data_IF_819289296844
#
_entry.id   IF_819289296844
#
_cell.length_a   1.000
_cell.length_b   1.000
_cell.length_c   1.000
_cell.angle_alpha   90.00
_cell.angle_beta   90.00
_cell.angle_gamma   90.00
#
_symmetry.space_group_name_H-M   'P 1'
#
loop_
_entity.id
_entity.type
_entity.pdbx_description
1 polymer ?
#
# COMPACT_ATOMS: atom_id res chain seq x y z
N UNK A 1 -33.05 -6.72 21.34
CA UNK A 1 -31.57 -6.93 22.29
C UNK A 1 -31.03 -7.36 21.19
N UNK A 2 -30.31 -7.17 20.24
CA UNK A 2 -29.51 -7.61 19.01
C UNK A 2 -27.88 -7.68 19.97
N UNK A 3 -27.56 -8.76 19.43
CA UNK A 3 -25.78 -8.89 20.11
C UNK A 3 -25.00 -8.13 19.32
N UNK A 4 -24.25 -7.30 19.83
CA UNK A 4 -23.28 -6.46 19.27
C UNK A 4 -21.69 -7.59 18.72
N UNK A 5 -21.68 -8.24 17.32
CA UNK A 5 -20.50 -8.35 17.22
C UNK A 5 -19.50 -7.76 16.85
N UNK A 6 -18.70 -7.43 17.94
CA UNK A 6 -17.42 -6.72 17.78
C UNK A 6 -16.73 -7.42 16.90
N UNK A 7 -16.79 -6.67 15.34
CA UNK A 7 -16.01 -6.96 14.03
C UNK A 7 -14.27 -6.42 14.64
N UNK A 8 -13.69 -6.85 15.49
CA UNK A 8 -12.53 -6.19 15.20
C UNK A 8 -11.88 -5.94 13.66
N UNK A 9 -11.62 -4.94 13.19
CA UNK A 9 -11.50 -4.49 12.42
C UNK A 9 -9.63 -5.02 12.34
N UNK A 10 -9.60 -6.12 12.49
CA UNK A 10 -8.03 -6.86 12.43
C UNK A 10 -8.02 -6.84 10.91
N UNK A 11 -6.77 -6.12 10.44
CA UNK A 11 -6.40 -6.36 9.31
C UNK A 11 -6.79 -7.81 8.58
N UNK A 12 -7.91 -7.39 7.51
CA UNK A 12 -8.02 -8.99 7.03
C UNK A 12 -6.81 -9.95 6.12
N UNK A 13 -6.35 -10.90 7.46
CA UNK A 13 -5.06 -11.81 7.35
C UNK A 13 -5.64 -12.63 5.86
N UNK A 14 -5.62 -11.70 4.34
CA UNK A 14 -5.17 -12.51 3.37
C UNK A 14 -4.19 -14.08 3.68
N UNK A 15 -4.97 -14.86 4.10
CA UNK A 15 -3.89 -16.65 4.62
C UNK A 15 -3.22 -16.04 2.82
N UNK A 16 -1.86 -15.43 2.44
CA UNK A 16 -0.98 -16.16 1.29
C UNK A 16 -0.73 -17.43 1.48
N UNK A 17 -1.09 -18.07 1.62
CA UNK A 17 -0.57 -19.46 2.02
C UNK A 17 -0.04 -20.11 0.61
N UNK A 18 -0.68 -19.48 -0.22
CA UNK A 18 -0.59 -20.10 -1.69
C UNK A 18 1.20 -19.93 -2.44
N UNK A 19 1.53 -18.98 -2.22
CA UNK A 19 3.12 -18.87 -2.87
C UNK A 19 3.67 -20.12 -1.95
N UNK A 20 3.50 -20.54 -0.95
CA UNK A 20 4.33 -21.88 -0.44
C UNK A 20 3.65 -23.01 -0.16
N UNK A 21 1.92 -22.98 -0.66
CA UNK A 21 1.58 -24.03 -0.67
C UNK A 21 1.41 -25.10 -1.58
N UNK A 22 1.78 -25.01 -2.67
CA UNK A 22 1.86 -25.75 -3.76
C UNK A 22 3.42 -26.31 -3.51
N UNK A 23 4.32 -25.95 -2.68
CA UNK A 23 5.65 -26.28 -2.91
C UNK A 23 6.20 -27.02 -1.53
N UNK A 24 6.76 -28.27 -1.67
CA UNK A 24 7.70 -28.84 -1.23
C UNK A 24 9.35 -28.31 -1.46
N UNK A 25 8.79 -27.17 -1.44
CA UNK A 25 10.39 -26.26 -1.68
C UNK A 25 11.19 -25.96 -0.35
N UNK A 26 11.91 -27.18 0.19
CA UNK A 26 12.50 -26.64 1.14
C UNK A 26 13.72 -25.95 1.15
N UNK A 27 13.52 -24.51 0.70
CA UNK A 27 14.66 -23.48 0.43
C UNK A 27 16.05 -23.99 2.16
N UNK A 28 16.92 -24.64 1.72
CA UNK A 28 17.71 -24.99 2.79
C UNK A 28 18.20 -24.00 3.30
N UNK A 29 18.70 -23.91 4.35
CA UNK A 29 18.77 -22.68 5.42
C UNK A 29 19.74 -22.16 4.85
N UNK A 30 19.99 -20.64 4.09
CA UNK A 30 21.45 -20.40 3.74
C UNK A 30 22.51 -20.19 4.85
N UNK A 31 23.67 -21.12 4.58
CA UNK A 31 24.89 -21.34 5.31
C UNK A 31 25.50 -19.56 5.52
N UNK A 32 25.15 -18.78 5.98
CA UNK A 32 25.58 -17.73 7.06
C UNK A 32 27.40 -17.43 7.22
N UNK A 33 28.14 -16.81 6.30
CA UNK A 33 29.20 -16.86 7.19
C UNK A 33 29.62 -14.80 7.07
N UNK A 34 30.19 -14.46 8.11
CA UNK A 34 30.22 -13.47 8.13
C UNK A 34 30.76 -12.33 7.09
N UNK A 35 30.51 -11.23 7.13
CA UNK A 35 30.96 -10.45 6.03
C UNK A 35 30.96 -11.01 4.34
N UNK A 36 30.10 -12.23 4.25
CA UNK A 36 29.77 -12.95 2.69
C UNK A 36 28.28 -13.61 3.25
N UNK A 37 27.69 -12.64 3.89
CA UNK A 37 26.29 -13.21 4.19
C UNK A 37 25.30 -13.13 3.13
N UNK A 38 25.33 -12.58 1.59
CA UNK A 38 24.88 -12.33 0.63
C UNK A 38 25.27 -13.56 -0.27
N UNK A 39 26.36 -14.27 0.07
CA UNK A 39 26.83 -15.29 -0.64
C UNK A 39 25.88 -16.37 -1.68
N UNK A 40 24.90 -16.48 -0.74
CA UNK A 40 23.67 -17.42 -1.57
C UNK A 40 23.23 -16.65 -3.16
N UNK A 41 23.46 -15.59 -3.40
CA UNK A 41 22.53 -14.66 -3.75
C UNK A 41 23.56 -14.05 -4.88
N UNK A 42 25.09 -14.73 -5.17
CA UNK A 42 25.69 -14.46 -6.41
C UNK A 42 25.16 -14.52 -7.85
N UNK A 43 25.84 -13.93 -8.48
CA UNK A 43 25.07 -13.24 -9.64
C UNK A 43 24.92 -11.95 -10.38
N UNK A 44 24.30 -11.88 -11.27
CA UNK A 44 23.79 -11.27 -11.85
C UNK A 44 21.39 -11.36 -12.05
N UNK A 45 20.90 -10.09 -11.39
CA UNK A 45 19.65 -10.44 -11.67
C UNK A 45 18.93 -9.03 -11.95
N UNK A 46 18.03 -9.62 -12.44
CA UNK A 46 16.72 -8.68 -13.34
C UNK A 46 15.76 -8.48 -12.97
N UNK A 47 14.40 -7.20 -12.65
CA UNK A 47 13.55 -7.49 -12.20
C UNK A 47 12.22 -7.75 -12.67
N UNK A 48 11.11 -8.02 -12.64
CA UNK A 48 10.20 -8.96 -12.87
C UNK A 48 9.19 -7.14 -12.98
N UNK A 49 9.82 -6.27 -12.50
CA UNK A 49 9.21 -4.46 -12.89
C UNK A 49 9.15 -4.48 -14.02
N UNK A 50 10.45 -4.59 -14.86
CA UNK A 50 10.63 -4.41 -16.23
C UNK A 50 9.81 -4.62 -17.35
N UNK A 51 8.99 -5.55 -16.78
CA UNK A 51 8.72 -6.75 -18.09
C UNK A 51 7.75 -6.93 -17.88
N UNK A 52 6.78 -6.24 -16.72
CA UNK A 52 5.32 -7.28 -16.11
C UNK A 52 4.17 -6.13 -16.86
N UNK A 53 4.54 -4.93 -17.83
CA UNK A 53 4.30 -4.27 -18.39
C UNK A 53 4.17 -4.20 -19.82
N UNK A 54 4.82 -5.48 -19.81
CA UNK A 54 4.96 -5.23 -21.86
C UNK A 54 3.75 -6.15 -22.28
N UNK A 55 4.02 -5.21 -24.21
CA UNK A 55 2.63 -5.64 -24.63
C UNK A 55 2.32 -6.72 -24.73
N UNK A 56 3.36 -8.03 -24.78
CA UNK A 56 3.27 -9.29 -25.34
C UNK A 56 2.39 -10.42 -23.96
N UNK A 57 2.26 -9.33 -22.69
CA UNK A 57 1.23 -10.39 -22.00
C UNK A 57 -0.21 -9.32 -22.13
N UNK A 58 -0.40 -8.10 -22.77
CA UNK A 58 -1.58 -7.92 -22.76
C UNK A 58 -3.01 -9.27 -23.39
N UNK A 59 -2.66 -10.00 -23.84
CA UNK A 59 -4.10 -11.00 -24.01
C UNK A 59 -4.21 -11.82 -22.99
N UNK A 60 -3.10 -12.25 -22.08
CA UNK A 60 -2.96 -13.13 -20.75
C UNK A 60 -4.07 -12.19 -19.55
N UNK A 61 -3.03 -10.84 -19.62
CA UNK A 61 -4.17 -10.10 -18.28
C UNK A 61 -5.61 -9.64 -19.11
N UNK A 62 -5.90 -10.00 -20.31
CA UNK A 62 -7.15 -9.54 -20.88
C UNK A 62 -7.84 -10.91 -20.69
N UNK A 63 -7.22 -12.02 -21.00
CA UNK A 63 -8.24 -13.41 -20.85
C UNK A 63 -8.55 -13.34 -19.26
N UNK A 64 -7.43 -13.23 -18.23
CA UNK A 64 -7.98 -13.27 -17.32
C UNK A 64 -8.69 -12.43 -16.15
N UNK A 65 -8.88 -11.32 -16.27
CA UNK A 65 -9.68 -10.48 -16.42
C UNK A 65 -10.94 -10.68 -16.79
N UNK A 66 -11.00 -10.74 -17.68
CA UNK A 66 -12.47 -11.35 -18.05
C UNK A 66 -13.37 -12.82 -17.18
N UNK A 67 -12.25 -13.47 -16.20
CA UNK A 67 -12.61 -13.91 -15.60
C UNK A 67 -13.21 -13.39 -14.12
N UNK A 68 -12.82 -12.21 -13.82
CA UNK A 68 -12.60 -11.63 -12.85
C UNK A 68 -13.64 -10.32 -12.87
N UNK A 69 -15.27 -10.56 -11.93
CA UNK A 69 -15.81 -9.39 -12.47
C UNK A 69 -15.91 -8.21 -11.95
N UNK A 70 -14.97 -7.91 -11.17
CA UNK A 70 -14.85 -6.54 -11.03
C UNK A 70 -13.35 -6.33 -10.63
N UNK A 71 -13.16 -6.36 -11.73
CA UNK A 71 -11.20 -5.92 -11.84
C UNK A 71 -10.92 -5.53 -13.67
N UNK A 72 -11.24 -4.66 -14.21
CA UNK A 72 -10.61 -4.64 -15.95
C UNK A 72 -9.31 -4.92 -15.61
N UNK A 73 -9.20 -5.10 -17.40
CA UNK A 73 -8.19 -5.56 -17.78
C UNK A 73 -6.39 -4.67 -17.03
N UNK A 74 -6.61 -3.58 -17.45
CA UNK A 74 -5.52 -2.39 -16.24
C UNK A 74 -5.85 -2.54 -14.81
N UNK A 75 -6.85 -2.89 -14.12
CA UNK A 75 -6.65 -2.99 -12.69
C UNK A 75 -6.34 -4.01 -12.23
N UNK A 76 -6.08 -5.47 -13.31
CA UNK A 76 -5.45 -6.57 -13.26
C UNK A 76 -3.73 -6.20 -13.30
N UNK A 77 -3.06 -5.57 -14.17
CA UNK A 77 -2.37 -5.03 -14.63
C UNK A 77 -1.57 -4.37 -13.85
N UNK A 78 -2.96 -3.27 -13.02
CA UNK A 78 -2.00 -2.44 -11.89
C UNK A 78 -1.47 -3.23 -10.84
N UNK A 79 -2.65 -4.39 -10.23
CA UNK A 79 -2.35 -5.33 -9.32
C UNK A 79 -1.16 -6.41 -9.21
N UNK A 80 -0.75 -6.83 -10.52
CA UNK A 80 0.68 -7.69 -10.91
C UNK A 80 1.60 -6.46 -10.79
N UNK A 81 1.76 -5.58 -11.78
CA UNK A 81 2.80 -4.75 -11.53
C UNK A 81 2.78 -3.83 -9.92
N UNK A 82 2.25 -3.95 -8.91
CA UNK A 82 1.86 -3.39 -7.86
C UNK A 82 3.17 -4.44 -7.23
N UNK A 83 3.02 -5.92 -7.39
CA UNK A 83 3.50 -6.99 -6.53
C UNK A 83 4.80 -6.85 -6.93
N UNK A 84 5.21 -6.60 -8.13
CA UNK A 84 6.92 -6.39 -8.75
C UNK A 84 7.25 -4.89 -8.09
N UNK A 85 6.55 -4.43 -7.72
CA UNK A 85 7.23 -2.74 -7.55
C UNK A 85 8.24 -2.89 -7.04
N UNK A 86 9.57 -1.59 -7.61
CA UNK A 86 10.48 -1.99 -7.11
C UNK A 86 11.49 -0.76 -7.56
N UNK A 87 12.70 0.32 -6.44
CA UNK A 87 13.33 0.83 -6.81
C UNK A 87 14.45 0.44 -7.52
N UNK A 88 15.11 -0.59 -7.63
CA UNK A 88 15.72 -1.33 -7.92
C UNK A 88 15.56 -2.29 -8.94
N UNK A 89 16.55 -2.15 -10.48
CA UNK A 89 16.31 -3.31 -11.42
C UNK A 89 16.61 -4.02 -11.64
N UNK A 90 18.07 -3.73 -11.22
CA UNK A 90 18.88 -5.05 -11.28
C UNK A 90 19.57 -5.24 -10.37
N UNK A 91 20.34 -6.69 -9.69
CA UNK A 91 21.11 -6.27 -8.69
C UNK A 91 22.36 -7.34 -9.15
N UNK A 92 23.56 -7.18 -9.03
CA UNK A 92 24.95 -7.85 -9.18
C UNK A 92 25.67 -7.93 -7.78
N UNK A 93 25.60 -9.32 -7.09
CA UNK A 93 26.40 -9.77 -6.01
C UNK A 93 27.79 -10.51 -6.51
N UNK A 94 28.55 -10.46 -5.87
CA UNK A 94 29.84 -10.97 -5.66
C UNK A 94 30.06 -12.20 -5.00
N UNK A 95 29.53 -12.58 -3.94
CA UNK A 95 29.49 -13.24 -3.08
C UNK A 95 29.77 -12.57 -1.70
N UNK A 96 30.26 -11.23 -1.35
CA UNK A 96 30.07 -10.10 -0.15
C UNK A 96 29.21 -10.11 0.10
N UNK A 97 29.13 -9.15 0.78
CA UNK A 97 28.21 -7.88 1.77
C UNK A 97 27.65 -6.24 0.80
N UNK A 98 28.91 -6.73 -0.37
CA UNK A 98 28.39 -5.55 -1.30
C UNK A 98 28.04 -5.83 -2.29
N UNK A 99 26.69 -5.07 -2.46
CA UNK A 99 25.61 -5.42 -3.90
C UNK A 99 25.69 -3.93 -4.61
N UNK A 100 25.80 -4.29 -5.92
CA UNK A 100 25.57 -3.15 -7.02
C UNK A 100 24.33 -3.18 -7.65
N UNK A 101 23.32 -2.24 -6.89
CA UNK A 101 22.81 -2.25 -7.56
C UNK A 101 22.15 -1.32 -8.39
N UNK A 102 21.64 -1.59 -9.67
CA UNK A 102 20.90 -0.82 -10.81
C UNK A 102 19.31 -0.37 -10.30
N UNK A 103 19.23 1.05 -10.61
CA UNK A 103 18.21 2.47 -9.87
C UNK A 103 17.92 2.86 -11.62
N UNK A 104 16.82 3.10 -11.91
CA UNK A 104 16.23 4.20 -12.91
C UNK A 104 16.36 5.60 -11.88
N UNK A 105 17.54 6.56 -13.10
CA UNK A 105 17.13 8.01 -12.44
C UNK A 105 15.68 8.48 -13.08
N UNK A 106 15.62 9.96 -12.45
CA UNK A 106 14.58 10.42 -12.91
C UNK A 106 14.20 10.66 -14.78
N UNK A 107 15.13 10.89 -15.08
CA UNK A 107 15.31 10.65 -16.73
C UNK A 107 14.99 9.32 -17.58
N UNK A 108 14.99 8.08 -16.43
CA UNK A 108 14.64 6.69 -17.07
C UNK A 108 16.02 6.42 -17.73
N UNK A 109 17.66 6.22 -17.25
CA UNK A 109 18.48 6.01 -17.59
C UNK A 109 18.92 5.05 -16.11
N UNK A 110 19.37 4.16 -16.85
CA UNK A 110 19.52 3.28 -15.53
C UNK A 110 21.63 3.74 -14.88
N UNK A 111 21.54 3.30 -13.11
CA UNK A 111 22.80 4.03 -12.43
C UNK A 111 23.13 2.87 -11.78
N UNK A 112 24.55 2.84 -11.49
CA UNK A 112 25.01 1.24 -11.11
C UNK A 112 25.80 2.21 -9.71
N UNK A 113 24.94 1.46 -8.50
CA UNK A 113 25.38 2.56 -7.44
C UNK A 113 26.02 0.87 -6.13
N UNK A 114 27.35 0.86 -6.01
CA UNK A 114 27.67 -0.44 -4.69
C UNK A 114 26.97 0.55 -3.57
N UNK A 115 26.52 -0.97 -2.65
CA UNK A 115 26.11 -0.31 -1.10
C UNK A 115 26.41 -1.59 -0.62
N UNK A 116 27.43 -1.57 0.61
CA UNK A 116 27.78 -2.42 1.58
C UNK A 116 26.81 -2.41 2.67
N UNK A 117 26.07 -3.90 2.99
CA UNK A 117 25.25 -3.92 4.30
C UNK A 117 26.11 -4.62 5.23
N UNK A 118 25.36 -4.70 6.45
CA UNK A 118 25.17 -5.63 7.42
C UNK A 118 24.15 -6.70 7.63
N UNK A 119 24.36 -7.96 7.66
CA UNK A 119 23.12 -8.38 8.59
C UNK A 119 22.55 -8.45 9.56
N UNK A 120 21.37 -8.42 10.07
CA UNK A 120 20.42 -7.92 11.46
C UNK A 120 19.83 -8.89 11.95
N UNK A 121 19.83 -10.05 11.09
CA UNK A 121 19.04 -11.37 11.49
C UNK A 121 17.95 -11.46 10.53
N UNK A 122 17.30 -12.55 11.40
CA UNK A 122 15.82 -13.33 10.60
C UNK A 122 14.79 -12.38 10.87
N UNK A 123 13.79 -12.49 10.70
CA UNK A 123 12.75 -11.79 10.69
C UNK A 123 10.89 -12.59 9.69
N UNK A 124 10.48 -12.80 11.04
CA UNK A 124 9.30 -13.80 10.71
C UNK A 124 8.16 -13.57 9.29
N UNK A 125 8.32 -14.08 8.44
CA UNK A 125 7.67 -13.35 7.19
C UNK A 125 5.67 -13.45 8.01
N UNK A 126 4.85 -12.53 7.99
CA UNK A 126 3.63 -12.11 8.17
C UNK A 126 2.84 -13.32 7.42
N UNK A 127 2.05 -14.31 8.14
CA UNK A 127 1.17 -15.03 7.38
C UNK A 127 1.33 -15.93 6.99
N UNK A 128 2.93 -16.47 6.81
CA UNK A 128 3.67 -17.57 6.26
C UNK A 128 4.58 -18.27 8.02
N UNK A 129 3.75 -19.17 8.15
CA UNK A 129 4.81 -19.97 9.14
C UNK A 129 5.69 -20.91 8.71
N UNK A 130 6.80 -20.46 9.56
CA UNK A 130 7.72 -20.97 9.48
C UNK A 130 9.26 -20.63 8.47
N UNK A 131 8.40 -19.17 8.11
CA UNK A 131 9.37 -18.50 6.85
C UNK A 131 9.65 -17.71 7.54
N UNK A 132 10.89 -17.11 6.98
CA UNK A 132 11.43 -15.88 7.28
C UNK A 132 12.38 -15.20 6.52
N UNK A 133 12.33 -13.76 6.59
CA UNK A 133 13.12 -12.74 5.39
C UNK A 133 14.64 -12.66 6.36
N UNK A 134 15.25 -12.91 5.62
CA UNK A 134 16.77 -12.23 6.13
C UNK A 134 17.04 -10.76 5.55
N UNK A 135 17.22 -9.92 7.00
CA UNK A 135 17.31 -8.71 7.13
C UNK A 135 18.85 -8.03 6.92
N UNK A 136 18.80 -6.98 6.29
CA UNK A 136 19.97 -6.40 5.71
C UNK A 136 20.03 -4.76 6.10
N UNK A 137 21.24 -4.19 6.44
CA UNK A 137 20.88 -2.54 6.79
C UNK A 137 21.88 -1.75 5.96
N UNK A 138 21.99 -1.18 5.21
CA UNK A 138 23.30 -0.25 5.02
C UNK A 138 24.42 0.43 5.88
N UNK A 139 25.18 0.25 5.78
CA UNK A 139 26.45 0.47 6.98
C UNK A 139 26.79 1.72 7.15
N UNK A 140 25.84 2.59 6.21
CA UNK A 140 25.76 4.73 5.88
C UNK A 140 25.16 4.94 4.76
N UNK A 141 24.46 6.04 5.25
CA UNK A 141 23.64 6.49 3.73
C UNK A 141 24.62 6.45 2.56
N UNK A 142 23.84 5.95 1.22
CA UNK A 142 24.44 5.81 -0.16
C UNK A 142 23.34 6.93 -0.98
N UNK A 143 23.90 7.94 -1.87
CA UNK A 143 23.09 8.70 -2.04
C UNK A 143 22.62 8.06 -3.68
N UNK A 144 20.95 8.17 -3.99
CA UNK A 144 20.84 7.45 -4.87
C UNK A 144 19.76 6.25 -4.14
N UNK A 145 20.17 5.89 -3.18
CA UNK A 145 19.67 4.11 -2.53
C UNK A 145 19.56 4.50 -1.20
N UNK A 146 18.68 5.87 -1.13
CA UNK A 146 17.56 6.17 0.23
C UNK A 146 17.02 5.25 0.37
N UNK A 147 15.95 4.58 -1.01
CA UNK A 147 14.84 3.87 -0.80
C UNK A 147 15.07 2.05 -0.59
N UNK A 148 16.44 1.79 -0.47
CA UNK A 148 17.46 0.92 -0.21
C UNK A 148 18.16 0.68 0.93
N UNK A 149 17.79 1.93 1.98
CA UNK A 149 18.71 1.75 2.59
C UNK A 149 18.76 0.87 4.19
N UNK A 150 17.25 -0.06 4.43
CA UNK A 150 17.07 -1.38 4.53
C UNK A 150 16.22 -2.20 3.80
N UNK A 151 16.56 -3.82 3.35
CA UNK A 151 16.09 -4.71 2.96
C UNK A 151 16.15 -6.20 3.56
N UNK A 152 15.05 -6.51 3.12
CA UNK A 152 14.58 -8.10 3.43
C UNK A 152 14.93 -8.80 2.15
N UNK A 153 14.94 -10.11 1.90
CA UNK A 153 15.23 -10.96 1.39
C UNK A 153 15.35 -12.84 1.55
N UNK A 154 14.59 -12.86 0.46
CA UNK A 154 14.60 -14.61 0.42
C UNK A 154 15.67 -15.12 -0.48
N UNK A 155 16.16 -16.73 -0.16
CA UNK A 155 17.18 -16.90 -1.26
C UNK A 155 16.99 -17.26 -2.45
N UNK A 156 17.14 -17.55 -3.24
CA UNK A 156 16.98 -18.31 -4.88
C UNK A 156 16.48 -18.91 -4.52
N UNK A 157 15.02 -19.43 -5.05
CA UNK A 157 14.37 -20.76 -5.07
C UNK A 157 13.66 -21.09 -6.53
N UNK A 158 13.33 -22.29 -6.37
CA UNK A 158 12.14 -22.57 -7.24
C UNK A 158 11.26 -22.91 -6.70
N UNK A 159 9.94 -22.47 -7.21
CA UNK A 159 8.57 -22.81 -6.46
C UNK A 159 7.96 -23.94 -7.53
N UNK A 160 8.31 -24.64 -8.66
CA UNK A 160 8.45 -26.09 -8.66
C UNK A 160 9.33 -26.34 -10.15
N UNK A 161 9.37 -27.48 -10.16
CA UNK A 161 10.34 -28.06 -10.94
C UNK A 161 11.03 -27.68 -12.58
N UNK A 162 9.56 -26.78 -13.12
CA UNK A 162 9.47 -25.78 -14.21
C UNK A 162 9.54 -24.48 -14.37
N UNK A 163 9.80 -23.41 -13.18
CA UNK A 163 9.33 -22.68 -12.64
C UNK A 163 10.82 -22.17 -12.77
N UNK A 164 11.20 -20.61 -12.89
CA UNK A 164 12.95 -20.27 -13.05
C UNK A 164 13.07 -19.89 -11.51
N UNK A 165 14.10 -20.53 -11.34
CA UNK A 165 15.22 -19.81 -10.21
C UNK A 165 15.00 -18.25 -10.10
N UNK A 166 14.56 -17.88 -8.85
CA UNK A 166 14.23 -16.75 -8.74
C UNK A 166 13.93 -16.40 -7.27
N UNK A 167 14.33 -15.61 -6.82
CA UNK A 167 14.40 -14.66 -5.42
C UNK A 167 13.59 -13.26 -5.31
N UNK A 168 13.01 -12.88 -3.91
CA UNK A 168 12.09 -11.74 -3.53
C UNK A 168 12.50 -11.03 -3.10
N UNK A 169 13.00 -9.78 -2.89
CA UNK A 169 13.16 -8.37 -1.60
C UNK A 169 12.32 -7.48 -1.52
N UNK A 170 12.15 -6.65 -0.50
CA UNK A 170 11.57 -5.25 0.10
C UNK A 170 12.39 -4.63 0.40
N UNK A 171 12.41 -3.47 -0.37
CA UNK A 171 13.56 -2.03 -0.16
C UNK A 171 12.88 -1.20 0.24
N UNK A 172 13.27 -0.73 1.47
CA UNK A 172 13.13 0.59 2.26
C UNK A 172 13.95 1.63 2.88
N UNK A 173 13.54 2.89 3.09
CA UNK A 173 14.74 3.70 4.14
C UNK A 173 14.10 3.85 5.35
N UNK A 174 12.90 3.81 6.10
CA UNK A 174 13.10 3.40 7.34
C UNK A 174 13.41 3.11 8.44
N UNK A 175 13.10 1.11 8.37
CA UNK A 175 13.19 0.36 9.19
C UNK A 175 12.66 -1.07 8.51
N UNK A 176 13.60 -2.18 8.94
CA UNK A 176 13.18 -3.28 8.98
C UNK A 176 11.44 -3.60 9.03
N UNK A 177 11.05 -3.25 10.26
CA UNK A 177 9.87 -3.44 10.90
C UNK A 177 8.90 -3.10 9.53
N UNK A 178 8.80 -1.92 9.25
CA UNK A 178 7.84 -1.60 8.40
C UNK A 178 7.99 -2.31 6.85
N UNK A 179 8.88 -2.73 6.09
CA UNK A 179 8.97 -3.75 4.67
C UNK A 179 8.55 -5.19 5.53
N UNK A 180 8.60 -5.60 6.91
CA UNK A 180 7.97 -6.89 7.13
C UNK A 180 6.48 -6.91 7.30
N UNK A 181 5.87 -5.57 8.12
CA UNK A 181 4.67 -5.15 7.88
C UNK A 181 3.68 -4.24 6.79
N UNK A 182 4.45 -4.35 5.59
CA UNK A 182 4.36 -3.66 4.45
C UNK A 182 3.38 -4.95 3.82
N UNK A 183 2.36 -4.18 2.85
CA UNK A 183 1.64 -4.78 1.99
C UNK A 183 2.43 -6.59 1.59
N UNK A 184 1.14 -7.28 2.19
CA UNK A 184 1.67 -8.95 1.95
C UNK A 184 1.83 -9.21 0.54
N UNK A 185 0.87 -8.44 -0.50
CA UNK A 185 1.04 -9.40 -1.77
C UNK A 185 2.14 -8.14 -2.80
N UNK A 186 3.16 -7.25 -1.83
CA UNK A 186 4.25 -7.03 -2.23
C UNK A 186 5.30 -7.91 -2.16
N UNK A 187 5.88 -8.54 -3.87
CA UNK A 187 6.90 -9.57 -4.09
C UNK A 187 7.19 -8.88 -4.98
N UNK A 188 8.31 -7.86 -5.36
CA UNK A 188 9.37 -7.69 -5.96
C UNK A 188 10.07 -9.14 -6.23
N UNK A 189 10.31 -9.15 -7.25
CA UNK A 189 10.65 -10.79 -7.82
C UNK A 189 12.16 -11.10 -8.96
N UNK A 190 12.90 -11.41 -9.00
CA UNK A 190 14.35 -11.17 -9.53
C UNK A 190 14.56 -12.60 -10.14
N UNK A 191 15.30 -12.59 -11.26
CA UNK A 191 15.54 -13.64 -11.86
C UNK A 191 16.67 -13.21 -12.37
N UNK A 192 17.24 -14.48 -12.89
CA UNK A 192 19.37 -14.42 -13.36
C UNK A 192 18.76 -13.79 -14.72
N UNK A 193 19.84 -12.96 -15.15
CA UNK A 193 20.17 -11.98 -16.56
C UNK A 193 20.21 -12.64 -17.48
N UNK A 194 20.88 -13.39 -17.01
CA UNK A 194 20.92 -14.72 -18.24
C UNK A 194 19.42 -15.55 -19.01
N UNK A 195 18.70 -16.04 -17.94
CA UNK A 195 17.03 -16.17 -18.79
C UNK A 195 16.81 -15.07 -20.01
N UNK A 196 15.92 -15.86 -21.19
CA UNK A 196 15.54 -15.07 -22.14
C UNK A 196 14.33 -14.57 -22.07
N UNK A 197 14.12 -13.42 -22.30
CA UNK A 197 12.74 -12.48 -22.51
C UNK A 197 11.75 -13.44 -22.83
N UNK A 198 11.31 -14.66 -23.99
CA UNK A 198 10.78 -15.78 -23.90
C UNK A 198 10.31 -16.47 -22.24
N UNK A 199 11.12 -16.76 -21.88
CA UNK A 199 11.04 -17.38 -20.34
C UNK A 199 10.63 -16.31 -19.33
N UNK A 200 10.79 -15.33 -19.27
CA UNK A 200 10.20 -14.62 -17.89
C UNK A 200 9.10 -13.95 -18.38
N UNK A 201 8.94 -14.00 -19.71
CA UNK A 201 7.40 -14.02 -20.26
C UNK A 201 6.15 -14.74 -20.04
N UNK A 202 6.75 -16.35 -20.29
CA UNK A 202 6.53 -17.30 -19.77
C UNK A 202 5.90 -17.17 -18.22
N UNK A 203 6.92 -17.09 -17.64
CA UNK A 203 6.80 -17.04 -16.40
C UNK A 203 5.62 -15.96 -15.99
N UNK A 204 6.18 -14.97 -16.43
CA UNK A 204 4.81 -13.89 -15.84
C UNK A 204 3.23 -14.01 -16.39
N UNK A 205 3.36 -14.52 -17.35
CA UNK A 205 1.84 -15.44 -17.99
C UNK A 205 1.52 -16.03 -16.68
N UNK A 206 1.88 -17.26 -16.66
CA UNK A 206 1.67 -18.13 -15.63
C UNK A 206 1.46 -17.28 -14.16
N UNK A 207 2.46 -16.15 -13.33
CA UNK A 207 2.14 -15.49 -12.44
C UNK A 207 0.82 -14.66 -12.13
N UNK A 208 0.55 -14.17 -13.56
CA UNK A 208 -1.10 -13.69 -14.05
C UNK A 208 -1.95 -13.95 -13.45
N UNK A 209 -2.06 -15.89 -13.44
CA UNK A 209 -3.30 -16.64 -13.31
C UNK A 209 -3.23 -16.63 -11.49
N UNK A 210 -2.06 -16.72 -10.78
CA UNK A 210 -1.57 -16.58 -9.20
C UNK A 210 -1.97 -15.71 -8.78
N UNK A 211 -1.69 -14.69 -9.18
CA UNK A 211 -2.20 -13.81 -8.70
C UNK A 211 -3.19 -13.29 -8.92
N UNK A 212 -4.61 -13.26 -9.61
CA UNK A 212 -5.86 -13.47 -10.17
C UNK A 212 -6.18 -14.11 -9.21
N UNK A 213 -6.02 -15.35 -8.57
CA UNK A 213 -6.28 -16.16 -7.54
C UNK A 213 -6.79 -16.14 -6.16
N UNK A 214 -5.18 -15.01 -6.07
CA UNK A 214 -4.85 -14.79 -4.56
C UNK A 214 -5.75 -13.22 -4.34
N UNK A 215 -5.97 -12.72 -5.63
CA UNK A 215 -6.79 -11.12 -5.45
C UNK A 215 -7.78 -11.19 -4.60
N UNK A 216 -8.13 -10.67 -3.87
CA UNK A 216 -9.96 -10.43 -3.29
C UNK A 216 -11.07 -10.68 -4.85
N UNK A 217 -11.82 -11.51 -4.51
CA UNK A 217 -12.87 -11.73 -5.29
C UNK A 217 -13.71 -9.87 -5.74
N UNK A 218 -13.79 -9.43 -4.18
CA UNK A 218 -14.50 -7.79 -4.43
C UNK A 218 -13.17 -6.78 -3.91
N UNK A 219 -12.44 -6.54 -4.64
CA UNK A 219 -11.72 -5.50 -4.03
C UNK A 219 -11.81 -4.28 -3.63
N UNK A 220 -13.16 -4.01 -3.04
CA UNK A 220 -13.33 -3.03 -2.09
C UNK A 220 -13.27 -4.18 -0.46
N UNK A 221 -13.02 -5.30 -0.76
CA UNK A 221 -12.87 -6.00 0.99
C UNK A 221 -12.15 -5.59 1.80
N UNK A 222 -10.84 -4.92 1.43
CA UNK A 222 -10.20 -4.28 2.41
C UNK A 222 -10.64 -2.93 3.22
N UNK A 223 -12.05 -2.27 2.72
CA UNK A 223 -13.09 -1.07 3.07
C UNK A 223 -14.25 -1.51 3.10
N UNK A 224 -14.40 -2.65 3.55
CA UNK A 224 -15.57 -3.06 4.23
C UNK A 224 -16.31 -2.77 5.30
N UNK A 225 -17.08 -2.13 5.00
CA UNK A 225 -17.96 -1.26 6.42
C UNK A 225 -17.92 0.48 6.18
N UNK A 226 -18.61 0.64 7.56
CA UNK A 226 -18.99 2.51 7.34
C UNK A 226 -17.68 3.19 7.67
N UNK A 227 -17.11 4.09 7.33
CA UNK A 227 -16.48 4.89 7.19
C UNK A 227 -16.83 6.35 7.18
N UNK A 228 -16.64 7.34 8.31
CA UNK A 228 -16.91 8.57 8.57
C UNK A 228 -15.67 9.42 7.71
N UNK A 229 -16.27 10.66 7.66
CA UNK A 229 -15.50 11.52 7.31
C UNK A 229 -14.50 12.26 7.77
N UNK A 230 -13.38 12.17 8.05
CA UNK A 230 -12.62 13.33 9.40
C UNK A 230 -12.42 14.41 9.80
N UNK A 231 -13.56 15.02 8.25
CA UNK A 231 -13.89 16.73 9.03
C UNK A 231 -14.48 16.80 9.86
N UNK A 232 -15.60 15.82 10.17
CA UNK A 232 -16.34 15.43 11.11
C UNK A 232 -15.92 15.59 12.78
N UNK A 233 -15.14 14.84 12.59
CA UNK A 233 -14.13 14.16 14.28
C UNK A 233 -13.81 15.77 14.38
N UNK A 234 -13.56 16.37 14.61
CA UNK A 234 -12.66 17.46 14.34
C UNK A 234 -14.13 18.51 15.17
N UNK A 235 -15.29 18.49 15.15
CA UNK A 235 -16.50 18.74 15.58
C UNK A 235 -16.78 17.77 16.77
N UNK A 236 -16.30 16.58 17.12
CA UNK A 236 -17.12 15.41 18.06
C UNK A 236 -17.15 16.52 19.55
N UNK A 237 -18.03 16.17 19.59
CA UNK A 237 -18.47 16.78 21.33
C UNK A 237 -17.99 15.92 22.74
N UNK A 238 -17.22 14.52 21.81
CA UNK A 238 -17.29 13.67 22.88
C UNK A 238 -15.66 14.55 23.84
N UNK A 239 -16.01 13.73 24.95
CA UNK A 239 -14.85 14.67 26.72
C UNK A 239 -13.46 14.37 26.03
N UNK A 240 -13.20 13.13 25.63
CA UNK A 240 -11.86 12.91 25.08
C UNK A 240 -10.82 13.43 24.10
N UNK A 241 -12.34 13.88 23.21
CA UNK A 241 -11.75 14.54 22.12
C UNK A 241 -11.77 16.40 22.58
N UNK A 242 -12.11 16.71 23.15
CA UNK A 242 -12.34 18.09 24.13
C UNK A 242 -11.15 18.18 24.52
N UNK A 243 -10.18 16.94 25.44
CA UNK A 243 -9.20 16.75 26.36
C UNK A 243 -7.85 17.34 24.91
N UNK A 244 -8.62 16.60 24.43
CA UNK A 244 -7.40 16.50 22.86
C UNK A 244 -6.95 18.10 22.50
N UNK A 245 -8.28 18.75 22.25
CA UNK A 245 -7.85 20.30 22.71
C UNK A 245 -7.70 20.96 23.95
N UNK A 246 -7.68 20.59 24.65
CA UNK A 246 -6.98 21.52 25.72
C UNK A 246 -5.49 21.18 25.71
N UNK A 247 -4.97 19.73 24.99
CA UNK A 247 -4.03 19.62 25.08
C UNK A 247 -3.30 20.43 24.23
N UNK A 248 -3.49 20.26 23.09
CA UNK A 248 -2.84 20.92 22.18
C UNK A 248 -2.77 22.70 22.47
N UNK A 249 -3.84 23.35 23.06
CA UNK A 249 -3.74 24.68 23.27
C UNK A 249 -2.53 24.96 24.61
N UNK A 250 -2.44 24.21 25.40
CA UNK A 250 -1.48 24.47 26.08
C UNK A 250 0.25 23.66 25.97
N UNK A 251 -0.28 23.26 25.07
CA UNK A 251 1.40 22.25 24.23
C UNK A 251 1.57 23.75 23.41
N UNK A 252 1.03 24.56 22.49
CA UNK A 252 0.96 25.71 21.86
C UNK A 252 0.94 27.14 22.28
N UNK A 253 0.74 27.26 23.63
CA UNK A 253 0.42 28.40 23.95
C UNK A 253 1.61 29.29 23.71
N UNK A 254 1.15 30.62 23.71
CA UNK A 254 1.87 32.03 22.81
C UNK A 254 2.76 31.62 21.69
N UNK A 255 2.32 30.46 20.85
CA UNK A 255 3.11 30.11 19.47
C UNK A 255 2.70 30.70 18.07
N UNK A 256 1.47 31.51 18.47
CA UNK A 256 0.62 31.76 17.40
C UNK A 256 1.01 33.61 17.74
N UNK A 257 2.42 33.73 17.32
CA UNK A 257 2.52 35.29 16.67
C UNK A 257 2.46 35.95 18.65
N UNK A 258 3.12 35.31 19.37
CA UNK A 258 2.68 36.20 20.93
C UNK A 258 1.56 35.76 21.08
N UNK A 259 0.25 34.96 20.70
CA UNK A 259 -0.81 34.75 21.29
C UNK A 259 -1.00 33.23 21.33
N UNK A 260 -2.26 32.73 21.86
CA UNK A 260 -2.78 31.23 22.14
C UNK A 260 -3.68 30.98 20.83
N UNK A 261 -3.52 29.64 20.58
CA UNK A 261 -4.84 28.88 19.51
C UNK A 261 -6.23 29.23 20.32
N UNK A 262 -7.11 29.34 19.59
CA UNK A 262 -8.89 28.87 19.91
C UNK A 262 -8.64 27.77 19.64
N UNK A 263 -9.70 27.06 20.17
CA UNK A 263 -10.12 25.22 19.50
C UNK A 263 -10.80 25.73 17.82
N UNK A 264 -11.17 26.55 17.58
CA UNK A 264 -11.95 26.89 16.71
C UNK A 264 -10.94 27.01 15.49
N UNK A 265 -10.02 27.85 15.56
CA UNK A 265 -8.97 27.86 14.93
C UNK A 265 -8.12 26.37 14.81
N UNK A 266 -7.65 25.55 15.12
CA UNK A 266 -7.49 24.62 15.52
C UNK A 266 -8.17 23.38 14.04
N UNK A 267 -9.33 23.37 14.35
CA UNK A 267 -10.55 23.47 13.47
C UNK A 267 -10.51 23.11 12.43
N UNK A 268 -10.28 24.79 12.06
CA UNK A 268 -10.22 25.33 10.76
C UNK A 268 -9.04 25.05 10.10
N UNK A 269 -7.50 24.86 10.59
CA UNK A 269 -6.58 24.39 9.95
C UNK A 269 -6.40 22.82 10.02
N UNK A 270 -7.22 22.22 10.28
CA UNK A 270 -7.35 20.64 10.16
C UNK A 270 -8.21 20.31 8.70
N UNK A 271 -9.86 21.05 8.98
CA UNK A 271 -10.53 21.36 7.66
C UNK A 271 -9.63 21.89 6.31
N UNK A 272 -8.82 22.63 6.65
CA UNK A 272 -8.59 22.92 5.43
C UNK A 272 -7.53 22.28 4.67
N UNK A 273 -6.85 21.62 5.67
CA UNK A 273 -6.35 20.61 5.20
C UNK A 273 -6.97 19.22 4.45
N UNK A 274 -7.99 18.31 5.42
CA UNK A 274 -9.22 17.42 4.95
C UNK A 274 -10.18 17.12 4.12
N UNK A 275 -10.47 18.36 4.22
CA UNK A 275 -11.75 18.68 3.91
C UNK A 275 -12.94 19.11 4.52
N UNK A 276 -13.84 19.50 4.71
CA UNK A 276 -15.18 19.90 4.84
C UNK A 276 -16.26 19.37 5.23
N UNK A 277 -16.07 17.92 4.93
CA UNK A 277 -16.92 16.88 4.46
C UNK A 277 -18.18 17.51 3.43
N UNK A 278 -18.10 18.44 2.58
CA UNK A 278 -18.94 19.00 1.52
C UNK A 278 -19.43 18.28 0.96
N UNK A 279 -19.21 17.21 0.53
CA UNK A 279 -19.54 16.01 -0.49
C UNK A 279 -20.02 14.51 0.14
N UNK A 280 -19.72 14.86 0.74
CA UNK A 280 -20.06 13.65 1.70
C UNK A 280 -19.73 13.53 3.34
N UNK A 281 -20.69 12.83 4.21
CA UNK A 281 -20.45 12.27 5.17
C UNK A 281 -19.84 11.50 5.84
N UNK A 282 -20.31 10.20 5.49
CA UNK A 282 -19.52 9.15 4.64
C UNK A 282 -19.65 8.02 3.67
N UNK A 283 -19.01 7.12 3.66
CA UNK A 283 -18.84 5.71 2.65
C UNK A 283 -19.39 4.86 3.66
N UNK A 284 -19.71 3.60 2.70
CA UNK A 284 -20.16 2.47 3.28
C UNK A 284 -19.80 1.42 2.20
N UNK A 285 -19.03 0.90 2.44
CA UNK A 285 -18.35 -0.40 1.37
C UNK A 285 -18.91 -1.65 1.75
N UNK A 286 -19.74 -2.21 0.80
CA UNK A 286 -20.53 -3.35 0.99
C UNK A 286 -20.26 -4.54 -0.12
N UNK A 287 -18.94 -5.34 0.66
CA UNK A 287 -18.63 -6.63 -0.25
C UNK A 287 -18.90 -7.97 0.21
N UNK A 288 -19.73 -8.35 0.76
CA UNK A 288 -20.63 -9.40 1.48
C UNK A 288 -21.82 -9.81 -0.14
N UNK A 289 -22.02 -11.25 0.16
CA UNK A 289 -22.98 -11.90 -0.97
C UNK A 289 -22.55 -11.11 -2.13
N UNK A 290 -21.28 -11.02 -3.03
CA UNK A 290 -20.86 -11.31 -4.37
C UNK A 290 -20.81 -9.93 -4.54
N UNK A 291 -21.50 -8.52 -3.55
CA UNK A 291 -21.08 -7.39 -4.00
C UNK A 291 -19.65 -6.75 -4.08
N UNK A 292 -19.95 -5.96 -4.79
CA UNK A 292 -18.52 -4.79 -4.51
C UNK A 292 -19.23 -3.49 -4.82
N UNK A 293 -19.93 -2.94 -3.98
CA UNK A 293 -20.68 -1.94 -4.07
C UNK A 293 -19.92 -0.51 -2.79
N UNK A 294 -20.14 0.51 -3.02
CA UNK A 294 -19.91 1.61 -2.45
C UNK A 294 -21.35 2.50 -2.37
N UNK A 295 -21.44 3.08 -1.11
CA UNK A 295 -22.96 3.74 -1.18
C UNK A 295 -22.20 5.48 -0.14
N UNK A 296 -22.77 6.16 -0.58
CA UNK A 296 -21.99 7.65 -0.45
C UNK A 296 -23.19 8.34 0.27
N UNK A 297 -22.99 8.69 1.19
CA UNK A 297 -24.00 9.40 2.40
C UNK A 297 -23.81 10.91 2.25
N UNK A 298 -24.43 11.73 3.00
CA UNK A 298 -25.07 13.02 3.23
C UNK A 298 -25.37 13.43 4.22
N UNK A 299 -25.22 13.29 5.30
CA UNK A 299 -25.99 12.52 7.19
C UNK A 299 -26.93 11.64 6.66
N UNK A 300 -28.36 11.51 7.11
CA UNK A 300 -28.97 10.38 6.37
C UNK A 300 -29.50 9.73 5.04
N UNK A 301 -29.06 10.76 4.59
CA UNK A 301 -29.82 10.90 2.83
C UNK A 301 -28.42 9.84 2.18
N UNK A 302 -28.59 8.91 1.31
CA UNK A 302 -28.08 8.14 0.35
C UNK A 302 -27.94 9.06 -0.87
N UNK A 303 -26.85 9.21 -1.11
CA UNK A 303 -26.69 10.27 -2.58
C UNK A 303 -26.53 9.03 -3.45
N UNK A 304 -25.78 7.95 -3.32
CA UNK A 304 -26.01 7.63 -4.90
C UNK A 304 -25.01 5.73 -4.23
N UNK A 305 -25.49 4.63 -4.76
CA UNK A 305 -25.21 3.46 -4.29
C UNK A 305 -25.31 2.72 -6.14
N UNK A 306 -23.47 2.27 -6.48
CA UNK A 306 -22.96 1.53 -7.72
C UNK A 306 -22.03 0.50 -7.13
N UNK A 307 -21.80 -0.17 -7.96
CA UNK A 307 -20.41 -1.02 -8.21
C UNK A 307 -19.47 -0.49 -8.64
N UNK A 308 -18.23 -0.66 -8.01
CA UNK A 308 -17.17 -0.47 -8.59
C UNK A 308 -16.65 -1.48 -9.08
N UNK A 309 -15.13 -1.39 -9.97
CA UNK A 309 -14.25 -2.05 -10.34
C UNK A 309 -12.99 -2.11 -10.28
N UNK A 310 -11.90 -2.25 -9.37
CA UNK A 310 -10.68 -2.02 -9.84
C UNK A 310 -9.78 -1.62 -10.81
N UNK A 311 -9.10 -0.21 -11.19
CA UNK A 311 -8.81 -0.10 -12.31
C UNK A 311 -7.27 0.39 -12.68
N UNK A 312 -6.92 0.49 -14.06
CA UNK A 312 -5.59 0.91 -13.76
C UNK A 312 -5.19 2.30 -13.06
N UNK A 313 -3.70 2.08 -12.30
CA UNK A 313 -3.75 3.33 -11.74
C UNK A 313 -3.58 4.44 -12.17
N UNK A 314 -4.24 5.72 -11.06
CA UNK A 314 -4.23 6.74 -11.91
C UNK A 314 -2.94 7.56 -11.55
N UNK A 315 -2.18 8.53 -13.16
CA UNK A 315 -1.45 9.17 -12.95
C UNK A 315 -0.89 9.86 -11.53
N UNK A 316 -2.25 10.88 -11.50
CA UNK A 316 -2.35 11.58 -10.36
C UNK A 316 -1.66 11.07 -8.80
N UNK A 317 -2.33 9.95 -8.29
CA UNK A 317 -2.32 9.18 -7.50
C UNK A 317 -1.79 7.60 -7.91
N UNK A 318 -0.36 7.45 -8.25
CA UNK A 318 -0.13 6.31 -8.78
C UNK A 318 0.38 4.91 -7.89
N UNK A 319 0.35 5.42 -6.39
CA UNK A 319 0.50 4.54 -5.35
C UNK A 319 -1.39 3.77 -4.98
N UNK A 320 -1.84 4.92 -5.18
CA UNK A 320 -3.33 4.54 -4.63
C UNK A 320 -4.27 3.69 -5.42
N UNK A 321 -4.74 2.41 -4.85
CA UNK A 321 -5.62 1.46 -5.93
C UNK A 321 -6.60 2.45 -6.27
N UNK A 322 -6.51 2.22 -7.80
CA UNK A 322 -7.55 2.99 -8.63
C UNK A 322 -9.32 2.48 -8.87
N UNK A 323 -9.87 2.91 -8.61
CA UNK A 323 -11.70 2.19 -9.17
C UNK A 323 -12.47 3.22 -10.30
N UNK A 324 -13.15 2.49 -10.78
CA UNK A 324 -14.78 3.05 -11.42
C UNK A 324 -15.69 2.26 -11.01
N UNK A 325 -16.60 2.93 -11.46
CA UNK A 325 -17.97 2.96 -11.31
C UNK A 325 -18.75 2.44 -11.90
N UNK A 326 -19.08 1.03 -12.06
CA UNK A 326 -20.48 0.53 -13.12
C UNK A 326 -21.19 1.38 -13.68
N UNK A 327 -22.14 2.18 -12.75
CA UNK A 327 -22.65 3.29 -13.40
C UNK A 327 -22.31 4.98 -12.85
N UNK A 328 -21.60 5.45 -14.07
CA UNK A 328 -20.96 6.74 -13.86
C UNK A 328 -21.81 8.04 -13.95
N UNK A 329 -22.89 7.67 -14.58
CA UNK A 329 -23.69 8.70 -14.34
C UNK A 329 -24.64 8.83 -13.19
N UNK A 330 -24.95 7.76 -12.24
CA UNK A 330 -25.72 7.47 -11.04
C UNK A 330 -24.22 7.80 -9.66
N UNK A 331 -23.01 7.57 -10.33
CA UNK A 331 -21.71 7.88 -8.96
C UNK A 331 -21.79 9.17 -9.07
N UNK A 332 -21.81 9.96 -10.25
CA UNK A 332 -21.37 11.62 -10.41
C UNK A 332 -19.81 11.65 -9.99
N UNK A 333 -19.75 12.88 -8.47
CA UNK A 333 -18.75 13.03 -8.32
C UNK A 333 -17.66 11.99 -8.29
N UNK A 334 -17.99 10.92 -7.48
CA UNK A 334 -17.54 9.36 -7.17
C UNK A 334 -17.49 8.79 -8.38
N UNK A 335 -17.76 8.72 -9.49
CA UNK A 335 -17.01 7.98 -10.95
C UNK A 335 -16.15 7.26 -10.89
N UNK A 336 -15.31 8.31 -10.41
CA UNK A 336 -14.09 7.42 -10.36
C UNK A 336 -12.99 7.69 -8.94
N UNK A 337 -12.17 6.94 -8.47
CA UNK A 337 -12.08 6.61 -7.29
C UNK A 337 -10.11 6.35 -7.01
N UNK A 338 -9.84 7.22 -6.08
CA UNK A 338 -8.39 6.17 -6.06
C UNK A 338 -7.93 6.15 -4.33
N UNK A 339 -7.88 5.21 -3.72
CA UNK A 339 -7.95 5.35 -2.30
C UNK A 339 -6.20 4.13 -2.08
N UNK A 340 -6.16 4.61 -0.81
CA UNK A 340 -4.92 4.16 -0.04
C UNK A 340 -6.00 2.80 0.41
N UNK A 341 -5.07 1.98 0.56
CA UNK A 341 -5.09 0.75 1.34
C UNK A 341 -5.59 0.98 3.15
N UNK A 342 -6.63 0.66 3.75
CA UNK A 342 -6.50 1.73 4.98
C UNK A 342 -4.94 1.30 5.90
N UNK A 343 -4.56 1.92 6.82
CA UNK A 343 -3.47 2.05 7.28
C UNK A 343 -3.46 3.17 8.76
N UNK A 344 -2.46 3.08 9.41
CA UNK A 344 -2.17 3.99 10.76
C UNK A 344 -3.54 3.43 11.98
N UNK A 345 -2.86 3.91 12.80
CA UNK A 345 -3.66 3.87 14.24
C UNK A 345 -4.30 4.95 14.47
N UNK A 346 -5.94 5.34 14.48
CA UNK A 346 -7.21 4.59 14.14
C UNK A 346 -6.38 4.29 12.68
N UNK A 347 -7.03 2.96 12.43
CA UNK A 347 -7.09 3.00 10.57
C UNK A 347 -7.94 3.97 10.10
N UNK A 348 -7.05 4.36 8.86
CA UNK A 348 -7.93 5.70 8.33
C UNK A 348 -7.26 4.96 6.24
N UNK A 349 -8.07 5.80 6.09
CA UNK A 349 -7.51 5.60 4.12
C UNK A 349 -7.81 7.19 3.36
N UNK A 350 -7.14 7.81 2.76
CA UNK A 350 -7.46 8.57 1.87
C UNK A 350 -8.37 8.15 0.85
N UNK A 351 -9.31 9.19 0.00
CA UNK A 351 -9.84 8.53 -0.66
C UNK A 351 -10.44 9.96 -1.66
N UNK A 352 -9.66 9.94 -3.18
CA UNK A 352 -9.61 11.00 -3.90
C UNK A 352 -10.81 10.68 -5.11
N UNK A 353 -11.54 11.51 -5.57
CA UNK A 353 -12.91 11.03 -6.20
C UNK A 353 -13.05 12.50 -7.68
N UNK A 354 -13.38 11.81 -8.42
CA UNK A 354 -14.08 13.21 -9.48
C UNK A 354 -14.86 12.36 -11.01
N UNK A 355 -15.50 12.88 -11.56
CA UNK A 355 -15.97 12.19 -12.48
C UNK A 355 -15.17 12.17 -13.51
N UNK A 356 -14.36 12.28 -13.70
CA UNK A 356 -13.38 11.92 -14.70
C UNK A 356 -11.44 11.52 -13.89
N UNK A 357 -10.71 10.74 -14.18
CA UNK A 357 -9.71 10.09 -13.80
C UNK A 357 -8.61 12.04 -13.87
N UNK A 358 -8.67 12.55 -14.39
CA UNK A 358 -7.96 14.18 -14.56
C UNK A 358 -8.67 14.57 -12.94
N UNK A 359 -9.65 14.47 -12.40
CA UNK A 359 -10.47 15.10 -11.70
C UNK A 359 -10.38 15.11 -9.93
N UNK A 360 -9.43 13.63 -9.71
CA UNK A 360 -9.68 13.32 -8.46
C UNK A 360 -8.72 13.90 -7.59
N UNK A 361 -7.54 14.95 -8.22
CA UNK A 361 -7.38 15.71 -6.97
C UNK A 361 -8.27 17.21 -6.84
N UNK A 362 -9.60 17.24 -7.60
CA UNK A 362 -9.99 18.53 -7.24
C UNK A 362 -11.35 17.90 -6.15
N UNK A 363 -10.92 17.25 -5.26
CA UNK A 363 -11.82 17.02 -3.71
C UNK A 363 -11.72 17.85 -2.72
N UNK A 364 -12.79 17.46 -2.06
CA UNK A 364 -13.25 18.24 -0.82
C UNK A 364 -11.83 18.10 0.30
N UNK A 365 -11.05 19.16 -0.13
CA UNK A 365 -9.32 19.09 0.68
C UNK A 365 -8.58 18.18 0.03
N UNK A 366 -7.22 18.29 0.07
CA UNK A 366 -6.02 18.00 0.08
C UNK A 366 -6.00 16.54 -0.30
N UNK A 367 -6.29 15.57 1.14
CA UNK A 367 -6.22 14.66 1.36
C UNK A 367 -7.32 14.04 1.89
N UNK A 368 -8.84 14.48 1.21
CA UNK A 368 -9.48 13.70 1.93
C UNK A 368 -9.45 12.02 2.35
N UNK A 369 -9.79 12.32 3.75
CA UNK A 369 -9.59 11.16 5.05
C UNK A 369 -10.73 10.50 5.98
N UNK A 370 -11.19 9.06 5.71
CA UNK A 370 -11.94 8.66 6.31
C UNK A 370 -11.47 7.68 7.57
N UNK A 371 -12.38 7.26 8.46
CA UNK A 371 -11.87 6.69 9.99
C UNK A 371 -13.81 5.83 9.71
N UNK A 372 -13.41 4.20 10.01
CA UNK A 372 -13.67 3.24 10.79
C UNK A 372 -14.78 4.26 11.66
N UNK A 373 -15.96 4.06 11.07
CA UNK A 373 -16.90 4.72 12.06
C UNK A 373 -17.32 4.13 13.75
N UNK A 374 -17.10 2.79 13.55
CA UNK A 374 -16.35 2.01 15.03
C UNK A 374 -15.30 2.26 15.48
N UNK A 375 -15.08 3.72 15.37
CA UNK A 375 -13.54 3.43 16.20
C UNK A 375 -13.95 4.15 17.54
N UNK A 376 -12.84 3.69 18.65
CA UNK A 376 -13.21 4.11 20.04
C UNK A 376 -12.86 5.76 20.25
N UNK A 377 -13.72 6.69 21.24
CA UNK A 377 -13.36 7.55 21.32
C UNK A 377 -11.98 7.91 21.36
N UNK A 378 -11.48 7.12 22.38
CA UNK A 378 -10.03 7.12 22.37
C UNK A 378 -8.74 7.20 21.44
N UNK A 379 -9.54 6.19 20.35
CA UNK A 379 -8.96 6.30 18.35
C UNK A 379 -8.50 7.52 17.80
N UNK A 380 -10.51 8.33 18.17
CA UNK A 380 -10.75 9.40 17.40
C UNK A 380 -10.03 10.48 18.09
N UNK A 381 -9.91 10.51 19.43
CA UNK A 381 -9.34 11.81 20.08
C UNK A 381 -7.74 11.82 20.18
N UNK A 382 -6.96 10.32 19.70
CA UNK A 382 -5.73 10.33 19.40
C UNK A 382 -5.60 11.05 18.19
N UNK A 383 -6.48 10.66 17.24
CA UNK A 383 -6.39 10.96 15.91
C UNK A 383 -6.38 12.67 15.87
N UNK A 384 -7.26 12.88 16.40
CA UNK A 384 -7.52 14.75 16.19
C UNK A 384 -5.91 15.31 16.91
N UNK A 385 -5.57 14.65 18.08
CA UNK A 385 -4.26 15.35 19.04
C UNK A 385 -2.90 15.12 17.92
N UNK A 386 -2.82 13.84 17.33
CA UNK A 386 -1.42 13.76 16.40
C UNK A 386 -1.60 14.63 15.58
N UNK A 387 -2.63 14.68 14.73
CA UNK A 387 -2.94 15.18 13.19
C UNK A 387 -2.83 16.85 13.32
N UNK A 388 -3.87 17.45 14.18
CA UNK A 388 -3.64 18.81 14.81
C UNK A 388 -1.99 19.10 15.12
N UNK A 389 -1.52 18.48 16.46
CA UNK A 389 -0.35 18.67 16.85
C UNK A 389 0.71 19.01 15.93
N UNK A 390 0.69 17.96 14.18
CA UNK A 390 1.59 18.03 13.29
C UNK A 390 0.88 19.39 12.64
N UNK A 391 -0.07 19.85 12.49
CA UNK A 391 -0.42 20.91 11.47
C UNK A 391 0.01 22.23 12.15
N UNK A 392 -0.34 22.14 14.08
CA UNK A 392 0.10 23.32 14.46
C UNK A 392 1.61 23.59 14.33
N UNK A 393 2.40 22.42 14.52
CA UNK A 393 3.86 22.64 14.32
C UNK A 393 4.48 23.07 12.96
N UNK A 394 3.81 22.98 11.90
CA UNK A 394 4.08 23.37 10.51
C UNK A 394 3.27 25.11 10.55
N UNK A 395 2.17 25.35 11.15
CA UNK A 395 1.79 26.50 11.01
C UNK A 395 2.64 27.34 11.75
N UNK A 396 3.51 27.36 13.12
CA UNK A 396 4.53 27.70 13.94
C UNK A 396 6.09 27.52 13.75
N UNK A 397 6.21 27.39 12.35
CA UNK A 397 7.71 27.27 12.05
C UNK A 397 7.71 28.65 11.21
#
# INVERSE_FOLDING_TARGET
MLPKKHIVYGAAVLLLAVFFTGCKSTSAAVKLEAGNELSAWKGEWQSFSAISGATQLNDAYRMQAEKMPYYTEDGLKAAVSKMFATPIVKAKFDGSNTVLFTVMDKDGNEKQIPCEYRYTGMKPMQGVEGHSWYAFEAIKPVQGLAEAQYFIIVPPHRDSEDSLLHWHARFGSRDIKSLVESDPLWWPTYADTAVSNENLLKEITDTIKEVAEMLPKAPLMPYTGKWVNTALIYDDPRPAVQEAYTKLIKEFSGKKDGSDFTKEEIIMIAKKSYGTASDFTHLEFITDNDKNEMVVWKGDTELSRVAYSRDGANKLRAMANAFVASDRQKAGKFAFLSMTTPHGSPAHMHVWYGMKPSEIEKTDGKKPTCIPADSSEELVAKRVLDTCRKLLKEATK
#
